data_IF_705210161346
#
_entry.id   IF_705210161346
#
_cell.length_a   1.000
_cell.length_b   1.000
_cell.length_c   1.000
_cell.angle_alpha   90.00
_cell.angle_beta   90.00
_cell.angle_gamma   90.00
#
_symmetry.space_group_name_H-M   'P 1'
#
loop_
_entity.id
_entity.type
_entity.pdbx_description
1 polymer ?
#
# COMPACT_ATOMS: atom_id res chain seq x y z
N UNK A 1 3.59 -2.49 -22.70
CA UNK A 1 4.55 -3.03 -22.17
C UNK A 1 4.48 -4.73 -21.87
N UNK A 2 4.83 -5.76 -22.35
CA UNK A 2 4.51 -6.89 -22.60
C UNK A 2 5.20 -7.58 -20.93
N UNK A 3 6.25 -7.15 -20.53
CA UNK A 3 6.42 -7.64 -19.25
C UNK A 3 6.68 -7.61 -17.83
N UNK A 4 5.53 -6.56 -17.52
CA UNK A 4 5.00 -5.88 -16.25
C UNK A 4 3.50 -6.92 -16.23
N UNK A 5 3.26 -7.58 -14.89
CA UNK A 5 2.71 -8.44 -14.36
C UNK A 5 2.28 -8.05 -12.96
N UNK A 6 2.58 -7.73 -12.26
CA UNK A 6 2.16 -7.32 -11.13
C UNK A 6 2.20 -5.28 -11.17
N UNK A 7 1.05 -4.74 -10.51
CA UNK A 7 1.20 -3.45 -10.22
C UNK A 7 1.40 -3.36 -8.39
N UNK A 8 2.40 -2.17 -8.06
CA UNK A 8 1.93 -2.13 -6.46
C UNK A 8 2.33 -0.90 -6.47
N UNK A 9 1.23 -0.40 -4.92
CA UNK A 9 1.48 0.62 -4.83
C UNK A 9 2.05 1.27 -3.78
N UNK A 10 2.99 2.51 -3.67
CA UNK A 10 4.13 2.80 -3.23
C UNK A 10 3.18 3.96 -2.01
N UNK A 11 3.34 3.85 -0.66
CA UNK A 11 3.39 4.42 0.42
C UNK A 11 4.22 6.03 0.70
N UNK A 12 4.78 6.33 -0.23
CA UNK A 12 5.32 7.56 -0.62
C UNK A 12 6.88 7.68 0.79
N UNK A 13 7.06 7.10 1.04
CA UNK A 13 8.25 6.98 2.03
C UNK A 13 9.38 5.62 1.89
N UNK A 14 10.74 5.90 2.15
CA UNK A 14 11.32 4.69 2.56
C UNK A 14 11.35 3.95 3.85
N UNK A 15 11.91 3.14 3.95
CA UNK A 15 12.04 2.20 4.90
C UNK A 15 12.14 2.85 6.08
N UNK A 16 13.84 3.62 6.07
CA UNK A 16 14.55 4.25 6.99
C UNK A 16 13.63 5.34 7.54
N UNK A 17 13.20 5.84 7.11
CA UNK A 17 12.00 7.35 7.24
C UNK A 17 10.31 7.02 7.51
N UNK A 18 10.38 5.82 8.01
CA UNK A 18 8.88 5.27 8.56
C UNK A 18 9.40 4.04 9.70
N UNK A 19 9.53 4.90 11.01
CA UNK A 19 9.92 4.24 11.72
C UNK A 19 9.21 2.58 12.29
N UNK A 20 8.20 2.47 12.13
CA UNK A 20 7.54 0.97 12.11
C UNK A 20 7.58 -0.07 11.16
N UNK A 21 7.37 0.41 9.85
CA UNK A 21 8.41 -0.27 8.83
C UNK A 21 9.75 -0.80 8.83
N UNK A 22 10.53 0.01 9.13
CA UNK A 22 11.90 -0.04 9.63
C UNK A 22 11.98 -1.12 10.49
N UNK A 23 11.68 -0.95 11.89
CA UNK A 23 11.77 -1.53 12.72
C UNK A 23 11.14 -3.20 12.08
N UNK A 24 10.42 -2.87 11.49
CA UNK A 24 9.57 -4.27 11.17
C UNK A 24 10.42 -5.25 10.34
N UNK A 25 11.19 -4.44 9.38
CA UNK A 25 12.15 -5.12 8.74
C UNK A 25 13.40 -5.49 9.18
N UNK A 26 13.98 -4.74 10.23
CA UNK A 26 14.90 -5.48 11.15
C UNK A 26 14.66 -6.74 11.83
N UNK A 27 13.28 -6.75 12.27
CA UNK A 27 13.16 -8.09 12.78
C UNK A 27 12.85 -9.15 12.17
N UNK A 28 12.93 -9.08 11.32
CA UNK A 28 11.83 -9.90 10.49
C UNK A 28 12.75 -10.41 9.49
N UNK A 29 14.30 -10.14 9.03
CA UNK A 29 15.31 -10.25 8.31
C UNK A 29 16.74 -9.90 8.91
N UNK A 30 16.91 -9.07 9.83
CA UNK A 30 17.59 -9.02 10.59
C UNK A 30 18.80 -7.94 9.91
N UNK A 31 19.50 -7.49 10.52
CA UNK A 31 20.40 -6.17 10.47
C UNK A 31 21.28 -6.44 9.13
N UNK A 32 21.04 -7.47 8.27
CA UNK A 32 22.42 -7.39 6.92
C UNK A 32 21.30 -6.91 5.84
N UNK A 33 20.03 -7.58 6.05
CA UNK A 33 19.25 -7.63 4.56
C UNK A 33 18.36 -5.67 5.31
N UNK A 34 18.01 -5.80 6.31
CA UNK A 34 17.95 -4.14 6.80
C UNK A 34 18.99 -3.01 6.29
N UNK A 35 19.82 -3.36 5.97
CA UNK A 35 20.95 -2.34 5.72
C UNK A 35 21.12 -1.99 4.16
N UNK A 36 20.45 -3.52 2.97
CA UNK A 36 20.47 -3.53 2.16
C UNK A 36 19.25 -3.03 1.39
N UNK A 37 18.07 -2.90 2.33
CA UNK A 37 16.91 -2.45 2.14
C UNK A 37 16.20 -1.35 2.29
N UNK A 38 16.92 -0.58 3.15
CA UNK A 38 16.19 0.40 4.30
C UNK A 38 15.95 1.88 3.75
N UNK A 39 17.03 1.95 2.31
CA UNK A 39 16.61 3.20 1.40
C UNK A 39 15.69 2.61 0.15
N UNK A 40 15.14 1.37 0.34
CA UNK A 40 13.88 1.27 -0.55
C UNK A 40 12.99 2.17 -0.32
N UNK A 41 11.82 2.37 -1.12
CA UNK A 41 10.55 3.10 -1.15
C UNK A 41 9.81 1.96 -0.47
N UNK A 42 8.77 2.05 0.30
CA UNK A 42 7.64 0.78 0.68
C UNK A 42 6.58 0.60 0.07
N UNK A 43 6.26 -0.15 -0.74
CA UNK A 43 4.86 -0.46 -1.29
C UNK A 43 4.09 -1.38 -0.58
N UNK A 44 2.70 -1.27 -0.37
CA UNK A 44 1.79 -1.60 0.73
C UNK A 44 1.24 -3.60 0.09
N UNK A 45 1.59 -3.81 1.12
CA UNK A 45 1.03 -5.19 0.83
C UNK A 45 -0.57 -5.39 0.76
N UNK A 46 -1.31 -4.27 1.20
CA UNK A 46 -2.79 -4.44 0.74
C UNK A 46 -3.04 -4.15 -0.05
N UNK A 47 -2.39 -3.85 -1.08
CA UNK A 47 -2.85 -2.90 -2.39
C UNK A 47 -1.68 -3.43 -3.78
N UNK A 48 -1.87 -4.64 -3.88
CA UNK A 48 -1.50 -5.04 -5.59
C UNK A 48 -2.10 -5.51 -6.15
N UNK A 49 -1.66 -5.57 -7.35
CA UNK A 49 -2.69 -6.84 -8.58
C UNK A 49 -1.65 -7.17 -9.54
N UNK A 50 -2.80 -7.64 -10.81
CA UNK A 50 -2.29 -8.13 -11.92
C UNK A 50 -2.56 -9.31 -12.30
N UNK A 51 -1.90 -9.74 -13.51
CA UNK A 51 -2.51 -11.62 -13.59
C UNK A 51 -2.43 -12.42 -12.58
N UNK A 52 -3.33 -12.74 -12.67
CA UNK A 52 -3.71 -13.81 -11.67
C UNK A 52 -2.74 -15.28 -10.82
N UNK A 53 -2.22 -15.70 -12.17
CA UNK A 53 -1.11 -16.44 -11.73
C UNK A 53 0.15 -16.08 -11.05
N UNK A 54 0.66 -14.35 -11.23
CA UNK A 54 1.49 -14.07 -10.70
C UNK A 54 1.25 -13.20 -9.15
N UNK A 55 -0.34 -13.29 -9.10
CA UNK A 55 -0.69 -12.70 -7.94
C UNK A 55 -1.27 -13.88 -7.05
N UNK A 56 -1.26 -14.74 -6.89
CA UNK A 56 -1.90 -16.15 -6.83
C UNK A 56 0.39 -16.75 -6.44
N UNK A 57 0.82 -16.58 -7.02
CA UNK A 57 2.53 -17.40 -6.70
C UNK A 57 3.02 -15.75 -5.48
N UNK A 58 2.60 -14.59 -5.89
CA UNK A 58 3.11 -13.57 -4.92
C UNK A 58 2.30 -14.05 -3.44
N UNK A 59 1.33 -14.12 -3.79
CA UNK A 59 0.30 -14.47 -1.70
C UNK A 59 1.21 -15.55 -1.60
N UNK A 60 0.93 -16.93 -2.09
CA UNK A 60 1.97 -18.00 -1.29
C UNK A 60 2.88 -18.05 -1.01
N UNK A 61 3.98 -17.21 -1.52
CA UNK A 61 5.45 -16.78 -1.41
C UNK A 61 5.40 -15.62 -0.23
N UNK A 62 4.80 -14.83 0.07
CA UNK A 62 4.25 -13.61 1.26
C UNK A 62 3.93 -14.77 2.35
N UNK A 63 3.19 -15.32 2.33
CA UNK A 63 2.73 -16.34 3.51
C UNK A 63 3.58 -17.06 4.08
N UNK A 64 4.39 -18.11 2.94
CA UNK A 64 5.03 -19.07 3.30
C UNK A 64 6.63 -18.64 3.51
N UNK A 65 7.20 -17.34 3.17
CA UNK A 65 8.22 -16.54 4.01
C UNK A 65 7.81 -15.86 5.18
N UNK A 66 6.39 -15.47 5.44
CA UNK A 66 6.16 -14.68 6.75
C UNK A 66 5.86 -16.05 7.68
N UNK A 67 5.52 -17.15 7.65
CA UNK A 67 5.90 -18.42 8.63
C UNK A 67 6.95 -18.66 8.94
N UNK A 68 8.04 -18.15 8.30
CA UNK A 68 9.78 -18.36 8.08
C UNK A 68 10.30 -17.28 8.98
N UNK A 69 9.48 -16.09 9.30
CA UNK A 69 9.83 -15.16 9.98
C UNK A 69 10.12 -14.91 11.92
N UNK A 70 11.23 -14.84 12.11
CA UNK A 70 10.65 -14.59 14.36
C UNK A 70 9.85 -13.74 14.56
N UNK A 71 9.07 -12.88 13.77
CA UNK A 71 8.05 -12.09 14.36
C UNK A 71 6.55 -12.30 13.24
N UNK A 72 5.32 -12.39 14.23
CA UNK A 72 4.16 -12.87 13.31
C UNK A 72 3.51 -11.89 12.67
N UNK A 73 3.92 -10.55 12.54
CA UNK A 73 3.78 -9.63 11.78
C UNK A 73 4.20 -9.34 10.98
N UNK A 74 4.89 -9.37 9.87
CA UNK A 74 6.15 -9.15 8.55
C UNK A 74 5.92 -9.12 6.92
N UNK A 75 4.15 -9.24 7.19
CA UNK A 75 4.07 -9.84 5.71
C UNK A 75 4.40 -8.35 4.72
N UNK A 76 4.12 -6.90 4.94
CA UNK A 76 4.68 -5.75 4.53
C UNK A 76 6.34 -6.22 4.30
N UNK A 77 6.93 -6.00 5.07
CA UNK A 77 8.41 -6.56 5.14
C UNK A 77 8.98 -7.62 4.42
N UNK A 78 8.04 -8.94 4.48
CA UNK A 78 8.49 -9.92 3.37
C UNK A 78 7.83 -9.11 1.84
N UNK A 79 6.83 -8.55 1.56
CA UNK A 79 6.32 -8.24 0.29
C UNK A 79 7.44 -7.61 -0.39
N UNK A 80 8.11 -6.62 0.32
CA UNK A 80 8.62 -5.51 0.09
C UNK A 80 10.15 -5.98 -0.65
N UNK A 81 10.58 -6.81 0.26
CA UNK A 81 12.04 -8.35 -0.19
C UNK A 81 11.66 -8.55 -1.21
N UNK A 82 10.56 -9.26 -1.56
CA UNK A 82 10.05 -10.28 -2.59
C UNK A 82 10.10 -9.26 -3.90
N UNK A 83 9.51 -8.29 -3.89
CA UNK A 83 8.97 -7.43 -5.23
C UNK A 83 9.79 -6.75 -5.36
N UNK A 84 11.09 -6.69 -4.37
CA UNK A 84 12.58 -5.90 -4.90
C UNK A 84 13.81 -7.25 -4.93
N UNK A 85 13.19 -7.96 -5.42
CA UNK A 85 14.23 -8.97 -5.78
C UNK A 85 13.58 -10.29 -6.90
N UNK A 86 14.70 -10.90 -7.82
CA UNK A 86 14.46 -11.54 -8.92
C UNK A 86 13.33 -13.11 -8.09
N UNK A 87 12.25 -13.54 -8.85
CA UNK A 87 12.23 -13.06 -10.54
C UNK A 87 11.22 -11.83 -10.37
N UNK A 88 10.34 -11.27 -9.17
CA UNK A 88 9.84 -10.21 -9.06
C UNK A 88 9.95 -8.90 -9.52
N UNK A 89 10.67 -8.40 -9.36
CA UNK A 89 11.68 -7.06 -9.48
C UNK A 89 11.52 -7.11 -10.84
N UNK A 90 11.23 -8.15 -11.90
CA UNK A 90 11.68 -7.84 -12.98
C UNK A 90 10.23 -7.61 -13.49
N UNK A 91 8.90 -7.52 -13.31
CA UNK A 91 7.83 -8.47 -13.45
C UNK A 91 6.96 -7.01 -12.80
N UNK A 92 7.46 -6.44 -12.10
CA UNK A 92 6.78 -5.38 -10.88
C UNK A 92 6.45 -4.06 -11.94
N UNK A 93 5.50 -3.72 -11.49
CA UNK A 93 4.88 -2.15 -12.22
C UNK A 93 5.23 -1.58 -10.70
N UNK A 94 6.02 -0.57 -10.14
CA UNK A 94 6.30 0.19 -9.09
C UNK A 94 5.39 1.71 -9.59
N UNK A 95 4.20 2.18 -8.51
CA UNK A 95 3.76 3.27 -8.97
C UNK A 95 2.76 3.46 -7.51
N UNK A 96 2.95 5.53 -7.63
CA UNK A 96 2.26 5.90 -6.53
C UNK A 96 1.14 6.22 -7.18
N UNK A 97 0.53 5.37 -8.53
CA UNK A 97 -0.87 6.64 -9.33
C UNK A 97 -1.57 5.24 -9.28
N UNK A 98 -1.63 4.14 -8.91
CA UNK A 98 -2.75 2.93 -8.65
C UNK A 98 -3.76 2.95 -7.56
N UNK A 99 -3.00 3.10 -6.21
CA UNK A 99 -3.86 3.35 -5.06
C UNK A 99 -3.19 4.29 -4.37
N UNK A 100 -3.77 5.11 -3.76
CA UNK A 100 -3.63 6.15 -2.33
C UNK A 100 -3.64 5.63 -1.35
N UNK A 101 -2.48 5.24 -0.03
CA UNK A 101 -2.16 4.53 0.77
C UNK A 101 -2.19 5.81 1.84
N UNK A 102 -3.37 5.72 2.22
CA UNK A 102 -3.70 7.69 3.31
C UNK A 102 -3.34 7.25 4.40
N UNK A 103 -3.14 5.82 4.93
CA UNK A 103 -2.20 5.35 6.30
C UNK A 103 -0.70 6.12 6.84
N UNK A 104 0.01 6.11 5.48
CA UNK A 104 0.91 7.43 5.23
C UNK A 104 0.55 8.76 5.18
N UNK A 105 0.32 9.02 3.66
CA UNK A 105 0.50 10.42 3.37
C UNK A 105 -0.82 11.01 3.72
N UNK A 106 -1.75 10.74 3.85
CA UNK A 106 -2.74 11.69 5.02
C UNK A 106 -3.48 11.55 6.41
N UNK A 107 -3.00 10.54 7.22
CA UNK A 107 -3.35 10.54 8.36
C UNK A 107 -2.86 11.61 9.34
N UNK A 108 -3.89 12.08 10.05
CA UNK A 108 -3.77 13.36 10.81
C UNK A 108 -2.38 13.32 12.05
N UNK A 109 -2.70 12.06 12.37
CA UNK A 109 -1.80 11.69 13.81
C UNK A 109 0.18 11.68 13.19
N UNK A 110 0.35 11.31 11.85
CA UNK A 110 1.59 10.72 10.93
C UNK A 110 2.14 12.06 10.33
N UNK A 111 1.27 12.43 9.64
CA UNK A 111 1.34 13.21 8.34
C UNK A 111 2.28 14.48 8.78
N UNK A 112 2.47 14.78 9.83
CA UNK A 112 3.00 16.34 10.02
C UNK A 112 4.66 15.77 9.98
N UNK A 113 4.49 14.56 10.52
CA UNK A 113 6.72 13.28 10.97
C UNK A 113 6.69 13.34 9.64
N UNK A 114 6.02 12.78 9.21
CA UNK A 114 6.46 12.31 7.66
C UNK A 114 6.35 13.42 6.51
N UNK A 115 6.29 14.16 6.43
CA UNK A 115 5.82 15.10 5.45
C UNK A 115 7.30 15.63 4.83
N UNK A 116 9.14 15.83 5.78
CA UNK A 116 9.78 16.19 5.14
C UNK A 116 10.81 15.10 4.08
N UNK A 117 9.99 13.99 4.26
CA UNK A 117 10.90 12.62 3.59
C UNK A 117 9.61 11.97 2.66
N UNK A 118 8.19 12.57 2.53
CA UNK A 118 7.56 12.26 1.62
C UNK A 118 8.05 12.39 -0.25
N UNK A 119 8.14 11.16 -0.56
CA UNK A 119 8.58 11.25 -1.96
C UNK A 119 7.99 11.62 -3.20
N UNK A 120 6.32 11.71 -3.00
CA UNK A 120 5.45 12.70 -3.94
C UNK A 120 4.50 13.68 -2.74
N UNK A 121 3.70 14.27 -3.25
CA UNK A 121 2.62 15.37 -2.63
C UNK A 121 1.47 14.52 -2.40
N UNK A 122 1.06 14.41 -1.14
CA UNK A 122 -0.46 14.58 -0.24
C UNK A 122 -1.13 14.01 -1.87
N UNK A 123 -2.21 13.12 -1.53
CA UNK A 123 -3.33 13.42 -2.23
C UNK A 123 -4.32 14.70 -2.16
N UNK A 124 -5.18 14.79 -2.34
CA UNK A 124 -6.13 15.86 -2.56
C UNK A 124 -7.53 15.79 -2.27
N UNK A 125 -8.07 15.48 -1.45
CA UNK A 125 -9.91 15.09 -1.35
C UNK A 125 -10.27 16.47 -1.64
N UNK A 126 -11.38 16.47 -2.69
CA UNK A 126 -12.38 17.43 -2.54
C UNK A 126 -13.42 16.72 -3.22
N UNK A 127 -14.93 17.19 -3.22
CA UNK A 127 -16.01 16.49 -3.62
C UNK A 127 -16.19 15.35 -3.71
N UNK A 128 -16.16 14.46 -2.40
CA UNK A 128 -16.32 12.78 -2.25
C UNK A 128 -15.35 12.33 -2.86
N UNK A 129 -14.27 12.63 -3.28
CA UNK A 129 -13.61 11.94 -4.52
C UNK A 129 -12.15 12.69 -4.01
N UNK A 130 -10.66 11.46 -4.38
CA UNK A 130 -9.19 11.83 -4.33
C UNK A 130 -8.66 11.59 -5.65
N UNK A 131 -7.83 12.67 -5.04
CA UNK A 131 -7.17 13.61 -6.57
C UNK A 131 -5.73 13.11 -6.57
N UNK A 132 -5.22 12.79 -7.66
CA UNK A 132 -3.56 13.00 -7.63
C UNK A 132 -3.20 14.48 -7.71
N UNK A 133 -2.36 14.86 -6.96
CA UNK A 133 -1.39 16.06 -7.33
C UNK A 133 -0.72 16.29 -9.39
N UNK A 134 -0.88 17.25 -9.69
CA UNK A 134 -1.70 18.56 -9.26
C UNK A 134 -3.37 18.01 -9.63
N UNK A 135 -3.81 19.37 -8.95
CA UNK A 135 -5.69 18.45 -8.70
C UNK A 135 -5.89 18.62 -10.31
N UNK A 136 -6.82 18.00 -10.62
CA UNK A 136 -7.59 17.78 -12.02
C UNK A 136 -6.97 17.21 -12.84
N UNK A 137 -6.25 16.20 -12.51
CA UNK A 137 -5.26 15.10 -13.62
C UNK A 137 -5.77 13.90 -13.81
N UNK A 138 -6.01 13.48 -12.02
CA UNK A 138 -6.89 12.07 -12.24
C UNK A 138 -7.45 11.90 -10.50
N UNK A 139 -8.06 10.98 -10.83
CA UNK A 139 -8.81 10.24 -9.73
C UNK A 139 -8.35 8.86 -8.86
N UNK A 140 -7.85 8.93 -7.72
CA UNK A 140 -7.57 7.38 -7.66
C UNK A 140 -8.57 5.92 -7.81
N UNK A 141 -7.90 5.25 -8.20
CA UNK A 141 -9.19 4.14 -8.78
C UNK A 141 -9.07 3.49 -7.09
N UNK A 142 -8.32 3.21 -6.24
CA UNK A 142 -8.16 2.49 -5.17
C UNK A 142 -7.85 3.55 -3.89
N UNK A 143 -8.38 3.98 -2.69
CA UNK A 143 -8.11 4.32 -1.50
C UNK A 143 -8.55 3.27 -1.15
N UNK A 144 -7.07 2.81 -0.25
CA UNK A 144 -6.48 2.27 1.24
C UNK A 144 -6.08 2.60 2.46
N UNK A 145 -6.65 1.95 3.59
CA UNK A 145 -6.75 2.75 4.70
C UNK A 145 -7.76 4.22 4.75
N UNK A 146 -8.84 4.26 4.24
CA UNK A 146 -9.62 5.66 4.26
C UNK A 146 -9.81 6.11 5.67
N UNK A 147 -10.38 5.15 6.76
CA UNK A 147 -10.60 5.22 7.78
C UNK A 147 -9.52 6.06 8.58
N UNK A 148 -8.63 6.08 8.28
CA UNK A 148 -7.65 6.85 8.81
C UNK A 148 -7.62 8.45 8.79
N UNK A 149 -8.62 8.51 7.82
CA UNK A 149 -8.73 10.19 7.56
C UNK A 149 -10.46 10.28 7.70
N UNK A 150 -10.28 11.00 9.11
CA UNK A 150 -11.96 11.17 9.33
C UNK A 150 -12.60 11.58 8.16
N UNK A 151 -12.80 13.10 8.05
CA UNK A 151 -13.39 13.52 7.06
C UNK A 151 -13.94 12.46 5.88
N UNK A 152 -12.68 11.70 5.46
CA UNK A 152 -13.44 10.59 4.16
C UNK A 152 -14.25 9.20 4.76
N UNK A 153 -13.42 9.12 6.11
CA UNK A 153 -14.39 8.20 6.75
C UNK A 153 -15.83 8.16 6.80
N UNK A 154 -16.42 9.62 7.42
CA UNK A 154 -17.63 9.98 8.12
C UNK A 154 -17.71 10.01 6.37
N UNK A 155 -17.44 10.58 4.95
CA UNK A 155 -18.16 10.42 4.07
C UNK A 155 -18.91 9.23 2.99
N UNK A 156 -17.84 8.15 3.53
CA UNK A 156 -17.60 6.83 3.12
C UNK A 156 -19.03 6.67 3.62
N UNK A 157 -18.83 6.42 5.17
CA UNK A 157 -19.98 6.31 5.99
C UNK A 157 -21.55 6.49 5.71
N UNK A 158 -21.73 8.00 5.49
CA UNK A 158 -22.82 8.47 5.28
C UNK A 158 -22.86 7.82 3.59
N UNK A 159 -22.34 7.68 2.76
CA UNK A 159 -22.67 7.58 1.23
C UNK A 159 -23.26 5.61 1.32
N UNK A 160 -23.18 5.18 2.03
CA UNK A 160 -22.91 3.46 1.97
C UNK A 160 -24.36 3.67 3.21
N UNK A 161 -24.15 3.91 4.20
CA UNK A 161 -25.50 3.78 5.15
C UNK A 161 -27.04 4.39 4.83
N UNK A 162 -27.00 4.78 3.63
CA UNK A 162 -27.94 5.17 2.83
C UNK A 162 -28.53 4.40 1.37
N UNK A 163 -27.40 3.32 1.26
CA UNK A 163 -28.24 2.20 0.43
C UNK A 163 -28.36 1.28 1.03
N UNK A 164 -30.14 1.60 0.82
CA UNK A 164 -31.58 0.47 1.17
C UNK A 164 -30.53 -0.62 1.29
N UNK A 165 -30.98 -1.76 2.20
CA UNK A 165 -30.27 -3.04 2.62
C UNK A 165 -30.83 -4.37 1.57
N UNK A 166 -32.07 -3.53 1.05
CA UNK A 166 -32.12 -4.55 -0.34
C UNK A 166 -31.52 -4.73 -1.63
N UNK A 167 -30.32 -3.78 -1.59
CA UNK A 167 -29.30 -4.20 -2.62
C UNK A 167 -28.09 -4.83 -2.28
N UNK A 168 -28.15 -5.23 -0.97
CA UNK A 168 -26.96 -5.85 -0.46
C UNK A 168 -26.81 -7.60 -0.63
N UNK A 169 -28.10 -7.79 -0.97
CA UNK A 169 -28.05 -9.76 -1.76
C UNK A 169 -28.10 -9.88 -3.09
N UNK A 170 -27.43 -9.36 -3.37
CA UNK A 170 -26.97 -9.95 -4.94
C UNK A 170 -25.69 -10.61 -5.39
N UNK A 171 -24.91 -11.27 -4.04
CA UNK A 171 -23.74 -11.81 -4.14
C UNK A 171 -23.73 -12.98 -2.98
N UNK A 172 -24.91 -13.47 -2.87
CA UNK A 172 -25.05 -15.05 -2.45
C UNK A 172 -26.27 -16.17 -3.35
N UNK A 173 -25.28 -16.54 -4.31
CA UNK A 173 -25.39 -17.90 -5.03
C UNK A 173 -23.74 -18.15 -5.43
#
# INVERSE_FOLDING_TARGET
NHKLKLVVASEGLKYKDEPWGNENLLQAYGPYVHEEFKENEIFNVGTFGGYSEFVKDMVFNIITNALNRPIQICDQAVFNVLINTVPYKDVCWYTDSWAAELGTVMDPSKIESFRPNLMFSPPIWKDGQLFRPPMGRSVFPIVHQYDRVPEIKKHIQEKYNQKDESQMFIYRT
#
